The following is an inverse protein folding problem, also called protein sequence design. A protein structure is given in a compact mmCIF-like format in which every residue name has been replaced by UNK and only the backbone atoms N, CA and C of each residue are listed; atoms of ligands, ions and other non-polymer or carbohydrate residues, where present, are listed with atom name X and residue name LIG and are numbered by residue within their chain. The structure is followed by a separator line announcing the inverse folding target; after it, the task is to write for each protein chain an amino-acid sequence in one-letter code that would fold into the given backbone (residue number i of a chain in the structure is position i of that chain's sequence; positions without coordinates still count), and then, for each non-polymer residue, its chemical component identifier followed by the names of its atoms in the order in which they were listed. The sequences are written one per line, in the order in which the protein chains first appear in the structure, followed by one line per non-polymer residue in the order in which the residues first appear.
data_IF_043259364777
#
_entry.id   IF_043259364777
#
_cell.length_a   1.000
_cell.length_b   1.000
_cell.length_c   1.000
_cell.angle_alpha   90.00
_cell.angle_beta   90.00
_cell.angle_gamma   90.00
#
_symmetry.space_group_name_H-M   'P 1'
#
loop_
_entity.id
_entity.type
_entity.pdbx_description
1 polymer ?
#
# COMPACT_ATOMS: atom_id res chain seq x y z
N UNK A 1 -28.54 0.51 11.89
CA UNK A 1 -27.37 0.03 12.26
C UNK A 1 -26.62 0.45 10.98
N UNK A 2 -25.42 1.16 11.78
CA UNK A 2 -24.68 1.76 10.63
C UNK A 2 -22.90 0.95 11.07
N UNK A 3 -22.75 0.34 11.36
CA UNK A 3 -21.70 -0.25 12.28
C UNK A 3 -20.47 -1.08 11.24
N UNK A 4 -20.95 -1.33 10.41
CA UNK A 4 -20.29 -2.52 10.01
C UNK A 4 -19.46 -1.46 8.66
N UNK A 5 -19.70 -0.72 8.11
CA UNK A 5 -18.85 0.58 6.84
C UNK A 5 -17.15 0.66 7.54
N UNK A 6 -17.14 1.30 8.64
CA UNK A 6 -16.54 1.98 9.52
C UNK A 6 -14.77 0.87 9.93
N UNK A 7 -15.01 0.08 9.99
CA UNK A 7 -14.25 -1.45 9.95
C UNK A 7 -13.51 -1.68 8.81
N UNK A 8 -14.12 -1.59 8.32
CA UNK A 8 -13.33 -2.05 6.69
C UNK A 8 -12.91 -1.17 6.23
N UNK A 9 -12.65 0.32 6.08
CA UNK A 9 -12.02 1.54 5.76
C UNK A 9 -11.16 1.73 6.43
N UNK A 10 -10.99 1.25 7.71
CA UNK A 10 -9.87 1.24 9.05
C UNK A 10 -9.26 0.10 8.70
N UNK A 11 -9.63 -1.01 8.14
CA UNK A 11 -8.48 -1.81 8.07
C UNK A 11 -8.19 -1.81 7.05
N UNK A 12 -8.22 -1.52 5.55
CA UNK A 12 -8.18 -1.07 4.35
C UNK A 12 -6.78 -0.10 4.30
N UNK A 13 -7.40 0.69 4.82
CA UNK A 13 -6.12 2.21 5.41
C UNK A 13 -5.15 1.19 5.94
N UNK A 14 -5.11 0.65 6.62
CA UNK A 14 -3.71 -0.09 7.24
C UNK A 14 -3.29 -0.92 6.50
N UNK A 15 -3.62 -1.28 5.44
CA UNK A 15 -3.10 -2.32 4.42
C UNK A 15 -2.50 -1.71 3.66
N UNK A 16 -2.87 -0.74 2.84
CA UNK A 16 -2.00 0.33 2.27
C UNK A 16 -1.00 1.12 2.62
N UNK A 17 -0.80 1.33 3.92
CA UNK A 17 -0.01 2.25 4.68
C UNK A 17 1.19 0.56 4.29
N UNK A 18 0.89 -0.56 5.42
CA UNK A 18 2.07 -1.32 5.18
C UNK A 18 1.73 -1.71 4.04
N UNK A 19 1.74 -1.63 2.88
CA UNK A 19 1.77 -2.28 1.45
C UNK A 19 3.19 -1.22 1.28
N UNK A 20 2.94 0.20 1.48
CA UNK A 20 3.04 1.59 1.03
C UNK A 20 4.45 1.25 1.58
N UNK A 21 4.40 0.92 2.58
CA UNK A 21 6.29 1.07 3.90
C UNK A 21 6.83 0.08 3.45
N UNK A 22 6.35 -1.28 2.84
CA UNK A 22 7.01 -2.57 2.78
C UNK A 22 7.66 -1.73 1.35
N UNK A 23 7.12 -1.36 0.67
CA UNK A 23 7.76 -0.75 -1.18
C UNK A 23 8.66 0.28 -0.57
N UNK A 24 8.23 1.10 0.10
CA UNK A 24 9.60 2.11 -0.02
C UNK A 24 10.79 1.37 1.33
N UNK A 25 10.81 0.89 2.27
CA UNK A 25 11.79 -0.29 2.84
C UNK A 25 12.73 -0.64 1.28
N UNK A 26 11.75 -1.58 0.44
CA UNK A 26 12.80 -2.09 -0.79
C UNK A 26 13.19 -1.31 -2.06
N UNK A 27 12.43 -0.08 -1.45
CA UNK A 27 13.09 0.79 -2.70
C UNK A 27 14.00 1.67 -2.33
N UNK A 28 15.18 1.66 -2.14
CA UNK A 28 16.27 1.94 -1.82
C UNK A 28 16.66 3.28 -2.73
N UNK A 29 16.62 3.04 -3.74
CA UNK A 29 17.04 3.55 -4.89
C UNK A 29 16.25 4.95 -5.45
N UNK A 30 17.37 6.26 -4.93
CA UNK A 30 16.52 7.84 -5.02
C UNK A 30 16.34 7.52 -6.57
N UNK A 31 17.30 7.73 -7.58
CA UNK A 31 17.20 7.66 -8.53
C UNK A 31 16.14 7.20 -9.33
N UNK A 32 15.86 5.49 -8.98
CA UNK A 32 14.66 4.99 -9.11
C UNK A 32 13.11 5.60 -9.55
N UNK A 33 13.39 6.52 -8.19
CA UNK A 33 12.01 7.49 -7.45
C UNK A 33 11.85 8.61 -8.01
N UNK A 34 13.08 9.25 -8.49
CA UNK A 34 13.26 10.09 -8.97
C UNK A 34 12.39 10.15 -10.58
N UNK A 35 12.90 9.23 -11.52
CA UNK A 35 12.60 8.81 -12.70
C UNK A 35 10.97 8.72 -12.53
N UNK A 36 10.36 7.70 -11.57
CA UNK A 36 9.01 7.59 -11.55
C UNK A 36 8.27 9.07 -11.44
N UNK A 37 8.80 9.94 -10.61
CA UNK A 37 8.13 10.88 -10.06
C UNK A 37 7.79 11.84 -11.42
N UNK A 38 9.22 11.80 -12.59
CA UNK A 38 9.39 12.79 -13.83
C UNK A 38 8.21 11.73 -14.85
N UNK A 39 8.06 10.58 -14.55
CA UNK A 39 7.38 10.19 -15.91
C UNK A 39 6.02 10.12 -15.49
N UNK A 40 5.74 10.04 -14.19
CA UNK A 40 4.35 10.30 -14.04
C UNK A 40 3.87 12.07 -14.15
N UNK A 41 4.94 12.59 -14.64
CA UNK A 41 4.75 14.11 -14.75
C UNK A 41 4.62 14.96 -13.63
N UNK A 42 4.74 14.68 -12.10
CA UNK A 42 4.91 15.48 -11.02
C UNK A 42 5.77 16.49 -11.07
N UNK A 43 7.27 16.04 -11.20
CA UNK A 43 7.93 16.72 -11.62
C UNK A 43 8.94 17.23 -12.64
N UNK A 44 9.22 18.08 -13.31
CA UNK A 44 10.31 18.30 -14.29
C UNK A 44 11.90 17.84 -13.53
N UNK A 45 12.36 17.24 -14.68
CA UNK A 45 13.92 16.92 -14.16
C UNK A 45 14.69 17.80 -13.72
N UNK A 46 14.76 19.41 -13.70
CA UNK A 46 15.31 20.17 -13.22
C UNK A 46 14.70 20.35 -11.35
N UNK A 47 13.30 20.11 -11.42
CA UNK A 47 12.89 20.72 -10.23
C UNK A 47 13.33 19.17 -9.06
N UNK A 48 13.52 18.12 -9.94
CA UNK A 48 13.60 16.95 -8.80
C UNK A 48 14.71 17.03 -8.58
N UNK A 49 16.14 17.30 -9.57
CA UNK A 49 17.71 17.94 -8.98
C UNK A 49 17.50 19.20 -8.03
N UNK A 50 16.50 19.95 -7.74
CA UNK A 50 16.48 20.75 -6.42
C UNK A 50 15.62 20.08 -5.23
N UNK A 51 15.22 19.06 -5.50
CA UNK A 51 14.48 18.68 -4.05
C UNK A 51 15.39 17.92 -3.45
N UNK A 52 15.19 17.65 -1.78
CA UNK A 52 15.75 16.69 -0.97
C UNK A 52 15.30 15.49 -1.02
N UNK A 53 15.99 14.53 -0.67
CA UNK A 53 15.69 13.09 -1.06
C UNK A 53 14.07 12.88 -0.21
N UNK A 54 14.20 13.72 1.44
CA UNK A 54 13.13 13.68 2.22
C UNK A 54 11.82 14.35 1.74
N UNK A 55 11.75 15.21 0.70
CA UNK A 55 10.58 15.54 -0.01
C UNK A 55 10.36 14.68 -1.00
N UNK A 56 11.32 14.12 -2.04
CA UNK A 56 11.01 12.95 -3.24
C UNK A 56 10.40 11.57 -2.38
N UNK A 57 10.99 11.15 -1.10
CA UNK A 57 10.52 10.43 -0.61
C UNK A 57 9.15 10.35 -0.21
N UNK A 58 8.68 11.42 0.61
CA UNK A 58 7.36 12.01 0.83
C UNK A 58 6.21 11.88 0.11
N UNK A 59 6.89 12.77 -1.09
CA UNK A 59 5.56 12.72 -2.66
C UNK A 59 5.54 11.31 -3.03
N UNK A 60 6.27 10.76 -2.78
CA UNK A 60 6.32 9.01 -3.56
C UNK A 60 5.35 8.60 -2.77
N UNK A 61 5.66 8.09 -1.30
CA UNK A 61 4.77 7.61 -0.27
C UNK A 61 3.44 8.45 -0.57
N UNK A 62 3.30 9.61 -1.02
CA UNK A 62 1.66 10.08 -0.61
C UNK A 62 1.02 9.97 -2.06
N UNK A 63 1.90 9.48 -3.20
CA UNK A 63 1.64 8.72 -4.43
C UNK A 63 1.22 7.80 -5.00
N UNK A 64 1.83 6.51 -4.20
CA UNK A 64 1.63 5.06 -3.70
C UNK A 64 0.34 5.36 -2.96
N UNK A 65 0.30 5.69 -1.82
CA UNK A 65 -1.00 5.70 -0.72
C UNK A 65 -2.58 5.83 -1.73
N UNK A 66 -2.28 7.49 -2.47
CA UNK A 66 -3.28 7.80 -3.26
C UNK A 66 -4.27 6.21 -4.73
N UNK A 67 -2.69 5.98 -5.01
CA UNK A 67 -2.91 5.07 -5.98
C UNK A 67 -3.06 3.80 -5.63
N UNK A 68 -3.06 3.65 -4.41
CA UNK A 68 -3.94 2.09 -3.67
C UNK A 68 -4.83 2.70 -3.12
N UNK A 69 -4.95 3.62 -2.71
CA UNK A 69 -6.41 3.81 -2.19
C UNK A 69 -7.61 3.86 -3.58
N UNK A 70 -7.18 3.92 -4.94
CA UNK A 70 -8.35 4.62 -5.57
C UNK A 70 -8.49 2.68 -6.48
N UNK A 71 -7.69 1.86 -5.99
CA UNK A 71 -7.77 -0.06 -6.05
C UNK A 71 -8.92 -0.35 -5.63
N UNK A 72 -9.78 -1.03 -6.04
CA UNK A 72 -10.61 -2.41 -5.33
C UNK A 72 -9.77 -2.78 -4.97
N UNK A 73 -10.40 -3.23 -3.82
CA UNK A 73 -9.90 -4.55 -2.90
C UNK A 73 -9.14 -5.73 -3.12
N UNK A 74 -9.66 -6.08 -4.33
CA UNK A 74 -9.29 -7.63 -5.00
C UNK A 74 -8.05 -7.12 -5.71
N UNK A 75 -7.89 -5.98 -6.64
CA UNK A 75 -6.28 -5.57 -6.72
C UNK A 75 -5.52 -5.25 -6.40
N UNK A 76 -6.21 -4.56 -4.76
CA UNK A 76 -4.63 -4.36 -3.76
C UNK A 76 -4.06 -5.85 -3.04
N UNK A 77 -5.31 -6.81 -3.33
CA UNK A 77 -4.81 -8.07 -2.11
C UNK A 77 -3.75 -8.48 -3.10
N UNK A 78 -4.04 -8.60 -4.93
CA UNK A 78 -3.41 -9.07 -5.45
C UNK A 78 -1.44 -8.15 -5.60
N UNK A 79 -1.73 -7.06 -5.33
CA UNK A 79 -0.77 -6.29 -5.33
C UNK A 79 0.00 -6.54 -4.42
N UNK A 80 -0.31 -6.90 -2.77
CA UNK A 80 -0.03 -7.06 -1.57
C UNK A 80 0.88 -8.85 -1.76
N UNK A 81 0.41 -9.17 -2.35
CA UNK A 81 0.60 -10.99 -2.88
C UNK A 81 2.14 -10.60 -3.29
N UNK A 82 2.13 -10.09 -4.53
CA UNK A 82 3.25 -9.55 -5.21
C UNK A 82 4.62 -9.67 -4.70
N UNK A 83 4.25 -8.68 -3.39
CA UNK A 83 5.02 -8.12 -2.74
C UNK A 83 5.67 -9.07 -1.30
N UNK A 84 5.12 -9.86 -1.36
CA UNK A 84 4.94 -11.11 -0.17
C UNK A 84 4.72 -10.48 0.90
N UNK A 85 3.18 -9.36 1.05
CA UNK A 85 2.83 -9.44 2.01
C UNK A 85 1.56 -10.33 2.40
N UNK A 86 1.95 -11.73 3.10
CA UNK A 86 1.12 -12.69 3.27
C UNK A 86 0.38 -11.62 4.56
N UNK A 87 -1.19 -11.34 3.52
CA UNK A 87 -2.00 -10.97 5.04
C UNK A 87 -2.85 -12.16 5.62
N UNK A 88 -2.51 -12.94 6.71
CA UNK A 88 -3.30 -13.43 7.37
C UNK A 88 -4.43 -12.95 7.88
N UNK A 89 -5.55 -13.01 7.20
CA UNK A 89 -6.81 -12.46 7.89
C UNK A 89 -7.01 -13.92 8.74
N UNK A 90 -6.20 -13.06 10.09
CA UNK A 90 -6.49 -14.01 11.17
C UNK A 90 -8.29 -14.16 11.99
N UNK A 91 -9.21 -14.82 10.44
CA UNK A 91 -10.53 -14.75 11.41
C UNK A 91 -10.51 -15.50 12.62
N UNK A 92 -10.57 -13.94 13.32
CA UNK A 92 -10.44 -14.29 14.98
C UNK A 92 -11.30 -15.69 15.42
N UNK A 93 -10.18 -16.61 16.32
CA UNK A 93 -11.08 -17.88 16.89
C UNK A 93 -12.41 -17.88 17.05
N UNK A 94 -13.28 -17.90 16.69
CA UNK A 94 -15.06 -18.18 16.83
C UNK A 94 -15.42 -19.22 15.61
N UNK A 95 -14.56 -19.67 14.54
CA UNK A 95 -15.59 -20.65 13.89
C UNK A 95 -14.57 -22.18 14.22
N UNK A 96 -15.14 -21.91 15.43
CA UNK A 96 -15.48 -23.72 15.76
C UNK A 96 -16.44 -24.84 15.18
N UNK A 97 -16.67 -24.39 13.65
CA UNK A 97 -17.64 -25.37 13.21
C UNK A 97 -16.83 -26.59 13.18
N UNK A 98 -17.33 -27.64 14.39
CA UNK A 98 -15.84 -28.83 14.26
C UNK A 98 -17.35 -29.66 13.36
N UNK A 99 -16.52 -29.79 11.62
CA UNK A 99 -17.17 -31.04 11.06
C UNK A 99 -16.75 -32.13 11.25
N UNK A 100 -16.10 -32.95 12.23
CA UNK A 100 -15.36 -34.07 11.97
C UNK A 100 -16.57 -35.21 11.68
N UNK A 101 -16.03 -35.38 9.96
CA UNK A 101 -16.79 -36.40 9.86
C UNK A 101 -16.62 -37.89 9.81
N UNK A 102 -17.06 -38.75 10.66
CA UNK A 102 -16.63 -40.09 10.87
C UNK A 102 -17.59 -40.91 10.08
#
# INVERSE_FOLDING_TARGET
MPALSAHQDSTTHKLIVTLVDTIMQRSTDSEVIQQFLIGQGVYSRQQVRQLSDEIITAVYRALLIKHYQQLPDQQLMTEMRIYGLAYSVNLTEDYSAAAVAY
#
